data_IF_061846614806
#
_entry.id   IF_061846614806
#
_cell.length_a   1.000
_cell.length_b   1.000
_cell.length_c   1.000
_cell.angle_alpha   90.00
_cell.angle_beta   90.00
_cell.angle_gamma   90.00
#
_symmetry.space_group_name_H-M   'P 1'
#
loop_
_entity.id
_entity.type
_entity.pdbx_description
1 polymer ?
#
# COMPACT_ATOMS: atom_id res chain seq x y z
N UNK A 1 1.09 -9.54 -3.87
CA UNK A 1 2.35 -8.74 -3.50
C UNK A 1 3.43 -9.87 -2.85
N UNK A 2 4.44 -9.84 -2.51
CA UNK A 2 5.51 -10.94 -1.83
C UNK A 2 5.58 -10.51 -0.26
N UNK A 3 5.51 -11.25 0.76
CA UNK A 3 5.62 -10.83 1.92
C UNK A 3 7.01 -10.56 2.34
N UNK A 4 7.10 -9.43 3.14
CA UNK A 4 8.31 -8.58 3.43
C UNK A 4 8.80 -7.94 2.53
N UNK A 5 8.05 -7.66 1.02
CA UNK A 5 8.29 -6.61 0.59
C UNK A 5 8.06 -5.13 0.98
N UNK A 6 9.18 -4.42 1.24
CA UNK A 6 9.06 -3.22 1.70
C UNK A 6 8.63 -2.06 0.41
N UNK A 7 7.78 -1.09 1.19
CA UNK A 7 7.05 -0.04 0.60
C UNK A 7 7.19 1.61 1.37
N UNK A 8 7.47 1.95 0.74
CA UNK A 8 7.34 3.77 0.93
C UNK A 8 6.31 4.44 0.73
N UNK A 9 5.35 4.41 2.09
CA UNK A 9 4.77 5.74 2.04
C UNK A 9 4.42 7.06 2.56
N UNK A 10 4.04 8.05 1.94
CA UNK A 10 4.55 9.31 1.89
C UNK A 10 2.64 9.97 1.86
N UNK A 11 2.54 11.19 2.91
CA UNK A 11 1.73 11.66 3.66
C UNK A 11 1.46 12.82 4.86
N UNK A 12 0.95 13.47 5.28
CA UNK A 12 0.62 14.73 5.86
C UNK A 12 -0.40 14.29 7.67
N UNK A 13 -0.48 13.13 7.85
CA UNK A 13 -0.99 12.74 8.53
C UNK A 13 -0.50 12.64 10.30
N UNK A 14 -0.81 12.49 11.14
CA UNK A 14 -0.83 12.52 12.64
C UNK A 14 0.42 11.83 12.42
N UNK A 15 1.93 12.45 13.38
CA UNK A 15 2.94 11.98 13.60
C UNK A 15 3.09 11.12 14.67
N UNK A 16 2.32 11.14 15.64
CA UNK A 16 2.11 10.27 16.99
C UNK A 16 0.39 10.43 17.45
N UNK A 17 0.09 9.15 18.33
CA UNK A 17 -1.28 8.59 18.59
C UNK A 17 -1.68 9.83 19.37
N UNK A 18 -0.65 10.66 20.19
CA UNK A 18 -1.32 12.37 20.91
C UNK A 18 -1.25 13.60 20.15
N UNK A 19 -1.01 13.53 18.54
CA UNK A 19 -0.68 14.58 17.97
C UNK A 19 -2.34 14.76 17.79
N UNK A 20 -3.08 16.39 17.22
CA UNK A 20 -4.44 16.05 17.58
C UNK A 20 -4.52 17.05 16.55
N UNK A 21 -3.39 17.58 15.47
CA UNK A 21 -3.50 17.96 14.28
C UNK A 21 -2.31 17.04 13.72
N UNK A 22 -2.32 16.87 11.79
CA UNK A 22 -2.05 16.65 10.85
C UNK A 22 -0.40 17.36 10.57
N UNK A 23 0.96 16.48 10.32
CA UNK A 23 1.78 17.80 10.20
C UNK A 23 1.45 18.69 8.76
N UNK A 24 2.87 19.35 8.94
CA UNK A 24 2.50 20.85 7.93
C UNK A 24 3.71 20.38 7.75
N UNK A 25 4.59 19.44 7.41
CA UNK A 25 5.71 19.22 6.67
C UNK A 25 5.47 17.59 5.95
N UNK A 26 5.33 17.34 4.70
CA UNK A 26 5.15 15.66 4.33
C UNK A 26 6.52 15.23 4.74
N UNK A 27 5.88 13.84 5.34
CA UNK A 27 6.25 12.61 5.97
C UNK A 27 6.32 11.42 4.80
N UNK A 28 7.47 10.80 5.45
CA UNK A 28 7.71 9.36 4.81
C UNK A 28 8.30 8.36 5.74
N UNK A 29 7.76 7.20 5.30
CA UNK A 29 8.07 5.90 6.50
C UNK A 29 8.10 4.81 5.70
N UNK A 30 8.71 3.79 6.18
CA UNK A 30 8.85 2.28 5.32
C UNK A 30 8.07 1.15 5.84
N UNK A 31 7.45 0.84 4.96
CA UNK A 31 6.18 -0.16 5.59
C UNK A 31 6.13 -1.82 5.04
N UNK A 32 5.95 -3.19 5.60
CA UNK A 32 5.86 -3.97 4.79
C UNK A 32 4.88 -4.79 4.77
N UNK A 33 5.07 -5.68 3.58
CA UNK A 33 3.62 -6.29 3.50
C UNK A 33 3.39 -7.44 4.05
N UNK A 34 2.46 -7.81 4.88
CA UNK A 34 2.30 -9.17 5.50
C UNK A 34 1.92 -10.33 5.52
N UNK A 35 1.95 -11.23 5.98
CA UNK A 35 1.59 -12.49 5.25
C UNK A 35 -0.04 -12.20 5.84
N UNK A 36 -0.69 -13.08 4.93
CA UNK A 36 -2.30 -12.97 4.75
C UNK A 36 -2.52 -13.36 6.09
N UNK A 37 -1.84 -14.60 6.63
CA UNK A 37 -2.39 -15.18 7.93
C UNK A 37 -2.67 -14.27 9.41
N UNK A 38 -1.75 -13.03 9.26
CA UNK A 38 -1.77 -11.85 9.98
C UNK A 38 -2.56 -11.28 9.79
N UNK A 39 -3.37 -10.77 8.72
CA UNK A 39 -4.70 -9.89 8.65
C UNK A 39 -5.45 -10.99 8.61
N UNK A 40 -5.95 -11.89 8.34
CA UNK A 40 -7.08 -12.29 8.34
C UNK A 40 -7.96 -12.40 9.76
N UNK A 41 -7.17 -12.63 10.81
CA UNK A 41 -8.09 -11.89 11.78
C UNK A 41 -8.49 -10.87 12.28
N UNK A 42 -8.04 -9.66 12.02
CA UNK A 42 -8.76 -8.16 11.54
C UNK A 42 -9.51 -8.09 9.98
N UNK A 43 -9.73 -8.92 9.08
CA UNK A 43 -10.11 -8.84 8.02
C UNK A 43 -10.78 -10.54 7.69
N UNK A 44 -11.71 -10.96 8.04
CA UNK A 44 -12.12 -12.45 7.84
C UNK A 44 -12.23 -12.58 6.48
N UNK A 45 -12.36 -11.97 5.39
CA UNK A 45 -12.34 -12.04 3.89
C UNK A 45 -10.76 -12.03 3.10
N UNK A 46 -9.90 -11.57 4.49
CA UNK A 46 -8.75 -11.81 3.47
C UNK A 46 -7.99 -12.92 3.47
N UNK A 47 -7.35 -13.22 2.42
CA UNK A 47 -6.98 -14.63 1.74
C UNK A 47 -5.59 -14.16 1.37
N UNK A 48 -5.62 -13.24 0.57
CA UNK A 48 -4.57 -13.43 -0.26
C UNK A 48 -3.96 -11.54 -0.71
N UNK A 49 -2.54 -11.54 -0.58
CA UNK A 49 -1.70 -10.24 -1.01
C UNK A 49 -2.14 -9.85 -2.31
N UNK A 50 -2.67 -11.05 -3.11
CA UNK A 50 -2.93 -10.69 -4.88
C UNK A 50 -4.53 -10.35 -4.95
N UNK A 51 -5.28 -10.20 -4.08
CA UNK A 51 -6.84 -9.32 -4.38
C UNK A 51 -6.91 -7.83 -4.32
N UNK A 52 -7.81 -7.63 -3.55
CA UNK A 52 -8.45 -6.11 -3.91
C UNK A 52 -8.06 -4.93 -2.83
N UNK A 53 -7.45 -6.16 -1.27
CA UNK A 53 -6.53 -5.07 -0.22
C UNK A 53 -5.21 -5.89 -0.12
N UNK A 54 -4.40 -4.74 0.15
CA UNK A 54 -3.35 -5.14 0.77
C UNK A 54 -2.44 -4.81 2.43
N UNK A 55 -2.71 -5.86 3.10
CA UNK A 55 -2.20 -5.11 4.41
C UNK A 55 -0.88 -5.23 4.33
N UNK A 56 -0.03 -4.33 5.12
CA UNK A 56 0.97 -3.83 5.71
C UNK A 56 0.95 -3.19 6.89
N UNK A 57 2.75 -3.72 7.41
CA UNK A 57 2.56 -2.77 9.05
C UNK A 57 4.31 -2.94 9.05
N UNK A 58 4.86 -2.16 10.19
CA UNK A 58 5.92 -2.14 10.31
C UNK A 58 6.23 -2.29 12.01
N UNK A 59 5.21 -3.48 12.43
CA UNK A 59 5.95 -3.64 14.13
C UNK A 59 7.10 -3.92 15.06
N UNK A 60 7.86 -3.58 14.11
CA UNK A 60 9.13 -3.72 15.03
C UNK A 60 9.48 -2.05 15.01
N UNK A 61 9.34 -0.80 13.88
CA UNK A 61 9.79 0.05 14.63
C UNK A 61 8.68 1.18 14.52
N UNK A 62 7.27 0.45 14.95
CA UNK A 62 6.38 1.01 15.35
C UNK A 62 5.86 2.16 14.31
N UNK A 63 6.00 1.89 12.72
CA UNK A 63 5.78 2.98 11.37
C UNK A 63 4.24 2.47 11.24
N UNK A 64 3.89 3.73 10.68
CA UNK A 64 2.68 2.98 10.27
C UNK A 64 2.17 4.33 9.31
N UNK A 65 1.15 4.47 8.74
CA UNK A 65 0.38 5.66 7.94
C UNK A 65 -0.95 6.08 8.88
N UNK A 66 -0.91 6.92 9.50
CA UNK A 66 -2.39 7.31 10.22
C UNK A 66 -3.49 8.15 9.64
N UNK A 67 -4.16 8.63 10.96
CA UNK A 67 -5.30 9.91 10.49
C UNK A 67 -4.63 10.85 9.63
N UNK A 68 -5.19 10.97 8.35
CA UNK A 68 -4.80 12.49 7.37
C UNK A 68 -4.36 11.79 6.39
N UNK A 69 -3.78 10.57 6.12
CA UNK A 69 -2.53 9.55 4.65
C UNK A 69 -4.09 9.23 4.23
N UNK A 70 -4.84 8.77 4.56
CA UNK A 70 -6.19 7.83 3.67
C UNK A 70 -5.77 8.84 2.14
N UNK A 71 -5.96 8.11 0.95
CA UNK A 71 -5.65 8.42 0.13
C UNK A 71 -4.54 8.71 -0.70
N UNK A 72 -3.44 8.51 0.58
CA UNK A 72 -2.04 8.69 -0.27
C UNK A 72 -1.49 7.15 -0.62
N UNK A 73 -0.27 7.30 -1.15
CA UNK A 73 0.57 6.63 -2.09
C UNK A 73 0.92 5.27 -1.12
N UNK A 74 1.01 4.43 -1.05
CA UNK A 74 2.43 2.98 -1.30
C UNK A 74 2.63 2.55 -2.06
N UNK A 75 3.78 2.86 -1.98
CA UNK A 75 5.12 2.78 -3.30
C UNK A 75 6.04 1.95 -3.40
N UNK A 76 6.08 0.78 -4.49
CA UNK A 76 7.18 0.12 -4.08
C UNK A 76 8.28 0.38 -5.15
N UNK A 77 9.61 0.40 -4.32
CA UNK A 77 11.28 1.02 -5.83
C UNK A 77 11.23 0.24 -5.96
N UNK A 78 11.45 0.21 -7.13
CA UNK A 78 11.74 -0.48 -8.97
C UNK A 78 13.61 -0.38 -9.01
N UNK A 79 14.18 -1.31 -8.54
CA UNK A 79 15.45 -2.01 -8.30
C UNK A 79 16.22 -1.42 -9.31
N UNK A 80 16.91 -0.59 -9.27
CA UNK A 80 18.38 0.06 -9.98
C UNK A 80 18.97 -1.22 -11.11
N UNK A 81 18.94 -2.74 -11.25
CA UNK A 81 19.24 -3.25 -11.89
C UNK A 81 19.39 -2.99 -13.22
N UNK A 82 17.96 -2.30 -13.31
CA UNK A 82 17.42 -2.49 -14.76
C UNK A 82 16.64 -0.95 -15.48
N UNK A 83 17.01 0.35 -14.41
CA UNK A 83 16.56 1.18 -14.79
C UNK A 83 17.47 2.33 -14.04
N UNK A 84 18.99 2.39 -14.43
CA UNK A 84 20.03 3.24 -14.17
C UNK A 84 19.32 4.36 -15.63
N UNK A 85 18.22 5.15 -15.27
CA UNK A 85 18.25 6.14 -16.31
C UNK A 85 19.67 7.21 -15.94
N UNK A 86 19.95 7.79 -17.05
CA UNK A 86 20.99 9.28 -17.00
C UNK A 86 20.65 10.22 -15.74
N UNK A 87 21.55 9.76 -15.18
CA UNK A 87 21.15 10.73 -13.69
C UNK A 87 20.90 10.36 -12.05
N UNK A 88 20.68 9.06 -12.28
CA UNK A 88 20.91 8.15 -10.86
C UNK A 88 19.32 8.66 -10.13
N UNK A 89 18.20 8.68 -10.61
CA UNK A 89 17.27 9.05 -10.21
C UNK A 89 16.48 7.26 -9.65
N UNK A 90 16.27 7.34 -8.40
CA UNK A 90 15.49 6.68 -8.17
C UNK A 90 13.97 6.27 -8.67
N UNK A 91 13.30 5.17 -9.11
CA UNK A 91 11.72 5.14 -9.96
C UNK A 91 10.82 4.54 -8.95
N UNK A 92 9.79 4.58 -8.73
CA UNK A 92 8.72 3.84 -8.02
C UNK A 92 7.49 3.83 -8.86
N UNK A 93 6.87 2.52 -8.20
CA UNK A 93 5.50 2.67 -8.67
C UNK A 93 4.36 2.27 -7.74
N UNK A 94 3.44 2.93 -7.94
CA UNK A 94 2.42 3.09 -7.13
C UNK A 94 1.54 1.77 -6.87
N UNK A 95 1.44 1.25 -5.90
CA UNK A 95 1.03 0.10 -6.00
C UNK A 95 -0.04 -0.36 -4.54
N UNK A 96 0.06 0.53 -4.06
CA UNK A 96 -1.43 0.74 -2.38
C UNK A 96 -1.90 2.18 -2.66
N UNK A 97 -2.99 2.43 -1.99
CA UNK A 97 -3.85 3.42 -1.71
C UNK A 97 -4.37 3.24 0.24
N UNK A 98 -3.44 4.25 1.01
CA UNK A 98 -3.68 4.39 2.08
C UNK A 98 -5.55 4.00 1.91
N UNK A 99 -6.14 3.12 3.22
CA UNK A 99 -6.98 2.84 3.38
C UNK A 99 -7.81 3.41 4.69
N UNK A 100 -7.20 2.08 5.90
CA UNK A 100 -7.81 2.10 6.86
C UNK A 100 -7.01 1.12 7.79
N UNK A 101 -6.94 0.82 9.19
CA UNK A 101 -6.39 -0.08 9.76
C UNK A 101 -6.78 -0.37 11.08
N UNK A 102 -6.05 -1.43 11.76
CA UNK A 102 -6.89 -1.83 12.79
C UNK A 102 -5.67 -2.85 13.92
N UNK A 103 -6.11 -3.21 14.94
CA UNK A 103 -4.83 -4.10 15.53
C UNK A 103 -5.59 -5.24 16.58
N UNK A 104 -5.36 -6.07 16.87
CA UNK A 104 -5.95 -7.45 17.82
C UNK A 104 -6.02 -6.79 18.96
N UNK A 105 -4.96 -5.77 19.50
CA UNK A 105 -4.70 -5.43 21.05
C UNK A 105 -6.33 -4.49 21.32
N UNK A 106 -6.66 -3.95 20.04
CA UNK A 106 -7.39 -2.27 20.57
C UNK A 106 -7.60 -1.56 21.08
N UNK A 107 -6.48 -1.39 21.38
CA UNK A 107 -5.85 -0.17 21.82
C UNK A 107 -5.84 1.10 21.15
N UNK A 108 -7.09 2.31 21.63
CA UNK A 108 -7.72 3.34 21.50
C UNK A 108 -6.38 4.92 21.76
N UNK A 109 -6.77 5.82 21.00
CA UNK A 109 -6.29 7.32 21.34
C UNK A 109 -7.50 7.68 21.91
N UNK A 110 -6.66 8.74 22.08
CA UNK A 110 -7.52 9.94 23.19
C UNK A 110 -9.08 10.21 22.26
N UNK A 111 -9.27 9.80 20.95
CA UNK A 111 -10.34 10.29 20.42
C UNK A 111 -11.32 9.15 20.32
N UNK A 112 -10.75 7.79 20.91
CA UNK A 112 -11.87 6.39 20.74
C UNK A 112 -11.60 6.03 19.64
N UNK A 113 -10.63 5.95 18.82
CA UNK A 113 -10.05 5.62 16.84
C UNK A 113 -8.94 4.36 17.57
N UNK A 114 -8.56 3.38 16.57
CA UNK A 114 -7.59 2.41 16.84
C UNK A 114 -6.61 3.35 16.91
N UNK A 115 -4.98 2.78 17.64
CA UNK A 115 -3.85 3.55 17.92
C UNK A 115 -3.14 3.24 16.19
N UNK A 116 -2.66 4.24 15.79
CA UNK A 116 -1.56 4.05 14.42
C UNK A 116 -0.27 3.21 15.14
N UNK A 117 0.30 2.58 14.44
CA UNK A 117 2.08 1.80 14.77
C UNK A 117 1.66 1.49 16.10
N UNK A 118 0.33 0.68 16.62
CA UNK A 118 0.81 0.16 17.82
C UNK A 118 1.04 -1.50 17.68
N UNK A 119 0.96 -2.19 18.53
CA UNK A 119 1.55 -3.66 18.93
C UNK A 119 0.44 -4.18 17.99
N UNK A 120 0.48 -5.10 17.02
CA UNK A 120 -0.43 -5.58 16.32
C UNK A 120 -1.10 -5.02 15.67
N UNK A 121 -1.01 -3.49 15.33
CA UNK A 121 -1.63 -2.91 14.29
C UNK A 121 -1.17 -3.18 12.68
N UNK A 122 -2.27 -3.14 11.85
CA UNK A 122 -1.88 -3.28 10.56
C UNK A 122 -2.86 -2.29 9.77
N UNK A 123 -1.93 -1.57 8.43
CA UNK A 123 -2.64 -0.98 7.82
C UNK A 123 -3.33 -1.68 6.59
N UNK A 124 -4.43 -1.49 5.86
CA UNK A 124 -5.02 -2.06 4.79
C UNK A 124 -4.75 -0.93 3.47
N UNK A 125 -4.74 -1.60 2.57
CA UNK A 125 -4.53 -0.23 1.54
C UNK A 125 -4.64 -0.86 0.35
N UNK A 126 -5.58 -0.19 -0.59
CA UNK A 126 -6.42 -0.86 -1.77
C UNK A 126 -5.55 -1.10 -2.83
N UNK A 127 -5.17 -2.39 -3.51
CA UNK A 127 -4.04 -2.70 -4.35
C UNK A 127 -4.66 -2.19 -5.46
N UNK A 128 -3.68 -1.45 -6.17
CA UNK A 128 -4.27 -0.64 -7.38
C UNK A 128 -4.05 -1.51 -8.73
N UNK A 129 -3.15 -2.52 -8.48
CA UNK A 129 -2.99 -3.50 -9.37
C UNK A 129 -3.98 -4.36 -10.11
N UNK A 130 -4.99 -4.45 -8.86
CA UNK A 130 -6.50 -5.16 -8.66
C UNK A 130 -7.47 -4.08 -9.76
N UNK A 131 -7.30 -3.10 -9.39
CA UNK A 131 -8.51 -1.92 -10.28
C UNK A 131 -8.22 -1.63 -11.43
N UNK A 132 -6.97 -1.93 -12.22
CA UNK A 132 -6.64 -1.43 -13.36
C UNK A 132 -6.87 -1.59 -14.46
N UNK A 133 -8.32 -2.53 -14.68
CA UNK A 133 -9.12 -2.36 -15.41
C UNK A 133 -10.39 -1.33 -15.17
N UNK A 134 -10.54 -1.20 -14.45
CA UNK A 134 -11.66 0.00 -13.61
C UNK A 134 -10.89 1.18 -14.11
N UNK A 135 -9.54 1.65 -13.24
CA UNK A 135 -8.66 2.38 -13.83
C UNK A 135 -8.88 3.13 -15.35
N UNK A 136 -8.42 2.08 -16.34
CA UNK A 136 -8.02 2.14 -17.72
C UNK A 136 -9.73 2.46 -18.72
N UNK A 137 -10.73 1.93 -17.91
CA UNK A 137 -12.11 1.82 -18.32
C UNK A 137 -12.46 3.80 -18.10
N UNK A 138 -12.26 4.19 -17.13
CA UNK A 138 -13.02 5.34 -16.75
C UNK A 138 -11.69 6.68 -17.61
N UNK A 139 -10.74 6.11 -17.30
CA UNK A 139 -9.43 7.45 -18.15
C UNK A 139 -9.28 6.92 -19.18
N UNK A 140 -10.30 5.86 -20.27
CA UNK A 140 -9.93 6.01 -21.67
C UNK A 140 -8.01 5.47 -21.71
N UNK A 141 -7.47 4.98 -20.91
CA UNK A 141 -5.85 4.41 -21.16
C UNK A 141 -5.94 3.10 -21.36
N UNK A 142 -5.23 2.53 -21.94
CA UNK A 142 -4.10 1.39 -22.13
C UNK A 142 -4.15 0.33 -20.53
N UNK A 143 -3.93 -0.60 -20.24
CA UNK A 143 -3.51 -0.79 -19.14
C UNK A 143 -2.23 -0.98 -19.68
N UNK A 144 -1.87 -1.27 -20.60
CA UNK A 144 0.28 -0.95 -21.18
C UNK A 144 0.62 0.56 -20.46
N UNK A 145 -0.31 1.51 -21.19
CA UNK A 145 -0.03 2.62 -20.57
C UNK A 145 -0.04 3.10 -18.91
N UNK A 146 -0.24 2.44 -18.35
CA UNK A 146 -0.75 2.57 -16.66
C UNK A 146 0.13 1.29 -16.09
N UNK A 147 0.96 0.38 -16.39
CA UNK A 147 1.84 -0.26 -15.82
C UNK A 147 3.24 0.42 -16.14
N UNK A 148 4.23 0.00 -15.18
CA UNK A 148 5.60 0.25 -15.91
C UNK A 148 6.09 -0.95 -16.36
N UNK A 149 6.52 -0.03 -18.08
CA UNK A 149 7.63 -1.00 -18.83
C UNK A 149 8.52 -2.06 -18.22
N UNK A 150 8.03 -3.47 -17.82
CA UNK A 150 9.26 -4.04 -17.81
C UNK A 150 9.88 -5.10 -18.44
N UNK A 151 10.49 -4.58 -19.82
CA UNK A 151 11.27 -5.24 -20.38
C UNK A 151 12.95 -5.49 -20.23
N UNK A 152 12.82 -6.95 -19.45
CA UNK A 152 14.25 -7.11 -19.80
C UNK A 152 14.50 -8.84 -18.42
N UNK A 153 14.59 -8.31 -16.69
CA UNK A 153 14.10 -9.07 -15.75
C UNK A 153 13.82 -8.49 -14.87
N UNK A 154 12.78 -7.46 -14.39
CA UNK A 154 12.20 -7.11 -13.43
C UNK A 154 10.74 -8.01 -13.25
N UNK A 155 11.06 -8.98 -12.43
CA UNK A 155 9.74 -9.48 -11.85
C UNK A 155 8.54 -8.46 -11.45
N UNK A 156 7.65 -8.27 -12.68
CA UNK A 156 6.46 -8.18 -12.81
C UNK A 156 5.89 -8.41 -10.86
N UNK A 157 5.38 -7.16 -10.35
CA UNK A 157 4.86 -7.29 -9.10
C UNK A 157 3.21 -7.81 -9.46
N UNK A 158 3.03 -7.82 -10.66
CA UNK A 158 1.79 -8.77 -11.16
C UNK A 158 2.05 -10.09 -12.51
N UNK A 159 3.06 -10.54 -12.72
CA UNK A 159 2.88 -11.70 -13.56
C UNK A 159 1.65 -12.43 -13.58
N UNK A 160 0.98 -11.81 -12.28
CA UNK A 160 -0.28 -12.58 -12.29
C UNK A 160 -1.58 -10.99 -11.72
N UNK A 161 -1.35 -10.32 -12.84
CA UNK A 161 -2.13 -9.78 -13.27
C UNK A 161 -3.46 -10.79 -13.62
N UNK A 162 -3.92 -11.13 -12.69
CA UNK A 162 -5.25 -12.19 -13.26
C UNK A 162 -6.54 -11.31 -14.03
N UNK A 163 -5.97 -11.31 -15.16
CA UNK A 163 -7.40 -10.57 -16.02
C UNK A 163 -8.83 -11.55 -15.82
N UNK A 164 -8.68 -12.47 -14.90
CA UNK A 164 -9.77 -12.81 -14.54
C UNK A 164 -10.55 -12.35 -13.40
N UNK A 165 -9.50 -12.38 -12.28
CA UNK A 165 -10.32 -11.68 -10.74
C UNK A 165 -9.68 -10.15 -10.70
N UNK A 166 -10.20 -9.20 -11.84
CA UNK A 166 -9.95 -7.69 -11.34
C UNK A 166 -11.07 -7.01 -10.88
N UNK A 167 -11.21 -5.55 -10.38
CA UNK A 167 -12.38 -5.21 -10.20
C UNK A 167 -13.60 -5.07 -11.67
N UNK A 168 -14.47 -5.22 -11.27
CA UNK A 168 -15.42 -5.24 -12.87
C UNK A 168 -15.77 -4.14 -13.01
N UNK A 169 -15.91 -3.18 -14.38
CA UNK A 169 -16.56 -2.20 -14.61
C UNK A 169 -17.85 -2.74 -14.54
N UNK A 170 -18.87 -1.79 -13.55
CA UNK A 170 -20.15 -2.06 -13.71
C UNK A 170 -21.09 -1.24 -14.60
N UNK A 171 -21.87 -1.75 -15.67
CA UNK A 171 -22.54 -0.41 -16.53
C UNK A 171 -23.80 -0.20 -16.18
#
# INVERSE_FOLDING_TARGET
>A
MRVGQEMKVIGWGVTSNENKSSSRLLQDTEILVQDPKDCSPLRSSYSSNDLDVVCMANSVNKKDTCYGDSGGPALSKISDNQLKEEGGKVKYNLVGITSYGDSQQKELDSKGRPICGGNGAIGFYTRVGYYLKFIASNTKLSVDYLVANTTGTGIPLSNKFDSQQGAKVVN
#
